data_IF_219723095247
#
_entry.id   IF_219723095247
#
_cell.length_a   1.000
_cell.length_b   1.000
_cell.length_c   1.000
_cell.angle_alpha   90.00
_cell.angle_beta   90.00
_cell.angle_gamma   90.00
#
_symmetry.space_group_name_H-M   'P 1'
#
loop_
_entity.id
_entity.type
_entity.pdbx_description
1 polymer ?
#
# COMPACT_ATOMS: atom_id res chain seq x y z
N UNK A 1 -6.52 -11.82 14.41
CA UNK A 1 -5.82 -12.11 13.86
C UNK A 1 -4.68 -10.97 13.72
N UNK A 2 -3.36 -11.00 14.04
CA UNK A 2 -2.53 -9.86 13.91
C UNK A 2 -1.78 -10.29 12.66
N UNK A 3 -1.19 -9.23 12.25
CA UNK A 3 -0.69 -9.73 10.85
C UNK A 3 0.72 -8.75 10.66
N UNK A 4 1.65 -9.32 10.57
CA UNK A 4 3.25 -9.46 10.42
C UNK A 4 3.97 -8.87 8.88
N UNK A 5 4.60 -7.86 9.25
CA UNK A 5 4.98 -7.98 7.71
C UNK A 5 5.99 -9.08 7.17
N UNK A 6 5.57 -9.19 5.67
CA UNK A 6 6.06 -10.59 5.12
C UNK A 6 5.03 -11.37 5.36
N UNK A 7 3.92 -11.49 5.78
CA UNK A 7 2.44 -12.58 5.61
C UNK A 7 1.82 -12.21 4.20
N UNK A 8 1.28 -13.23 3.69
CA UNK A 8 0.42 -13.26 2.25
C UNK A 8 -1.17 -12.77 2.97
N UNK A 9 -1.08 -11.64 2.35
CA UNK A 9 -2.52 -10.74 2.70
C UNK A 9 -3.26 -10.74 1.37
N UNK A 10 -2.78 -11.53 0.09
CA UNK A 10 -3.61 -11.65 -1.17
C UNK A 10 -3.16 -11.77 -2.36
N UNK A 11 -3.89 -11.73 -3.54
CA UNK A 11 -2.93 -11.95 -4.59
C UNK A 11 -3.37 -10.29 -5.53
N UNK A 12 -2.19 -10.33 -6.82
CA UNK A 12 -1.87 -9.41 -7.69
C UNK A 12 -3.81 -9.88 -8.61
N UNK A 13 -4.17 -8.59 -9.11
CA UNK A 13 -5.36 -9.04 -10.11
C UNK A 13 -5.35 -7.57 -10.85
N UNK A 14 -6.49 -7.34 -11.45
CA UNK A 14 -6.90 -6.68 -12.31
C UNK A 14 -8.34 -6.10 -12.29
N UNK A 15 -8.82 -6.53 -11.04
CA UNK A 15 -10.59 -6.06 -10.61
C UNK A 15 -10.36 -4.47 -10.51
N UNK A 16 -12.01 -3.87 -10.91
CA UNK A 16 -12.19 -2.53 -10.58
C UNK A 16 -11.74 -1.96 -11.46
N UNK A 17 -10.78 -0.73 -11.25
CA UNK A 17 -10.23 0.59 -12.42
C UNK A 17 -9.16 0.29 -12.91
N UNK A 18 -8.76 -0.79 -12.86
CA UNK A 18 -7.39 -1.39 -13.55
C UNK A 18 -7.39 -1.32 -15.56
N UNK A 19 -8.58 -2.02 -15.65
CA UNK A 19 -8.47 -2.10 -17.23
C UNK A 19 -8.59 -3.72 -17.30
N UNK A 20 -8.66 -4.90 -18.02
CA UNK A 20 -8.86 -5.71 -18.10
C UNK A 20 -6.90 -6.11 -18.92
N UNK A 21 -6.26 -6.90 -18.32
CA UNK A 21 -5.26 -7.55 -18.33
C UNK A 21 -4.18 -6.80 -17.82
N UNK A 22 -4.44 -5.46 -17.34
CA UNK A 22 -3.39 -4.69 -17.07
C UNK A 22 -3.38 -5.01 -15.19
N UNK A 23 -2.24 -5.78 -14.92
CA UNK A 23 -2.58 -6.40 -13.99
C UNK A 23 -1.24 -6.00 -12.49
N UNK A 24 -2.15 -5.15 -11.67
CA UNK A 24 -0.85 -4.57 -10.97
C UNK A 24 -1.45 -4.51 -9.59
N UNK A 25 -0.67 -3.98 -8.23
CA UNK A 25 -0.99 -3.49 -7.58
C UNK A 25 -1.13 -2.33 -6.87
N UNK A 26 -2.26 -1.69 -6.61
CA UNK A 26 -2.03 -0.21 -6.47
C UNK A 26 -1.90 -0.30 -5.09
N UNK A 27 -0.70 0.41 -4.75
CA UNK A 27 -0.37 0.43 -3.20
C UNK A 27 -0.41 1.94 -2.32
N UNK A 28 -1.35 2.50 -1.26
CA UNK A 28 -1.43 3.40 -0.97
C UNK A 28 -1.23 3.65 0.41
N UNK A 29 -0.73 4.68 1.38
CA UNK A 29 -0.44 4.96 2.31
C UNK A 29 -1.30 6.23 2.90
N UNK A 30 -1.95 6.18 3.53
CA UNK A 30 -2.43 7.44 4.22
C UNK A 30 -2.13 7.67 5.97
N UNK A 31 -1.91 8.88 6.39
CA UNK A 31 -2.04 9.23 7.74
C UNK A 31 -4.26 9.56 8.17
N UNK A 32 -4.39 9.01 9.54
CA UNK A 32 -5.63 9.73 9.93
C UNK A 32 -5.26 9.76 11.23
N UNK A 33 -5.67 10.68 11.76
CA UNK A 33 -6.02 10.77 13.06
C UNK A 33 -7.35 10.06 14.14
N UNK A 34 -7.98 9.41 13.20
CA UNK A 34 -9.42 8.63 13.67
C UNK A 34 -9.22 7.40 11.65
N UNK A 35 -8.85 6.28 13.06
CA UNK A 35 -8.83 5.38 11.99
C UNK A 35 -10.29 4.60 11.55
N UNK A 36 -11.37 5.31 12.11
CA UNK A 36 -12.56 4.73 11.64
C UNK A 36 -13.23 5.62 10.87
N UNK A 37 -12.58 6.84 10.13
CA UNK A 37 -12.91 7.70 8.96
C UNK A 37 -12.02 7.75 8.22
N UNK A 38 -11.30 6.17 7.58
CA UNK A 38 -9.60 6.40 7.01
C UNK A 38 -9.72 6.57 5.70
N UNK A 39 -11.23 6.98 5.51
CA UNK A 39 -11.18 7.33 3.94
C UNK A 39 -11.04 8.92 3.64
N UNK A 40 -10.84 9.27 4.85
CA UNK A 40 -10.85 10.66 4.73
C UNK A 40 -8.89 11.41 5.02
N UNK A 41 -8.60 10.25 5.60
CA UNK A 41 -7.24 10.28 5.47
C UNK A 41 -6.59 11.42 4.58
N UNK A 42 -4.56 11.85 5.30
CA UNK A 42 -4.17 12.91 4.22
C UNK A 42 -3.57 11.53 2.79
N UNK A 43 -2.89 11.21 1.54
CA UNK A 43 -1.90 10.34 1.33
C UNK A 43 -1.21 10.95 1.69
N UNK A 44 -0.53 9.40 1.46
CA UNK A 44 1.54 10.15 1.35
C UNK A 44 1.88 9.31 0.20
N UNK A 45 3.14 10.07 -0.39
CA UNK A 45 3.52 9.37 -1.25
C UNK A 45 4.58 8.20 -0.89
N UNK A 46 3.92 6.73 -1.22
CA UNK A 46 4.73 5.74 -1.39
C UNK A 46 6.14 5.69 -1.80
N UNK A 47 6.50 5.94 -2.91
CA UNK A 47 7.63 5.84 -3.93
C UNK A 47 8.98 5.80 -2.87
N UNK A 48 8.99 7.65 -2.41
CA UNK A 48 10.31 7.22 -1.83
C UNK A 48 10.95 5.98 -0.88
N UNK A 49 9.33 5.60 0.15
CA UNK A 49 9.45 4.80 0.91
C UNK A 49 9.61 3.49 0.41
N UNK A 50 9.41 3.28 -0.68
CA UNK A 50 9.54 1.87 -1.40
C UNK A 50 10.80 1.97 -1.99
N UNK A 51 10.82 2.89 -2.85
CA UNK A 51 12.56 2.95 -3.43
C UNK A 51 13.40 2.56 -2.44
N UNK A 52 13.02 2.72 -1.25
CA UNK A 52 14.41 2.55 -0.58
C UNK A 52 15.20 4.08 0.04
N UNK A 53 14.45 4.89 0.99
CA UNK A 53 15.28 6.08 1.38
C UNK A 53 16.88 4.84 2.13
N UNK A 54 17.70 5.41 1.46
CA UNK A 54 19.29 5.03 1.75
C UNK A 54 19.90 4.49 3.17
N UNK A 55 19.05 3.59 3.79
CA UNK A 55 19.45 2.98 4.46
C UNK A 55 20.39 2.07 4.21
N UNK A 56 21.61 1.54 5.34
CA UNK A 56 22.78 0.50 5.12
C UNK A 56 21.92 -0.77 4.58
N UNK A 57 22.39 -1.18 3.51
CA UNK A 57 21.90 -3.04 3.38
C UNK A 57 23.00 -3.54 4.52
N UNK A 58 22.16 -4.14 5.90
CA UNK A 58 23.11 -4.82 6.17
C UNK A 58 23.16 -6.72 6.37
#
# INVERSE_FOLDING_TARGET
MRLRQGDTIGYVGDTGNAGAGNYHLHFGISTTHDQTQYWEGTPTNPYPLLRGAGAPRQ
#
